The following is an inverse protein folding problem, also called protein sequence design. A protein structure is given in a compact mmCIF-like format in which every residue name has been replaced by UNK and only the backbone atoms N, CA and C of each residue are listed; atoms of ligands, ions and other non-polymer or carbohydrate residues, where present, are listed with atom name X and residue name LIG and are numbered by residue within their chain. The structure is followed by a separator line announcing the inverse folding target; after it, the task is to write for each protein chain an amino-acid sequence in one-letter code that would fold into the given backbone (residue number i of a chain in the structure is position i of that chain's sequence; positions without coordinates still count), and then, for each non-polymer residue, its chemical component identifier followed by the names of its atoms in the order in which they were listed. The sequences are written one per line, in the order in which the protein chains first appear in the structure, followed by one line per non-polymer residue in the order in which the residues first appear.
data_IF_297341121229
#
_entry.id   IF_297341121229
#
_cell.length_a   1.000
_cell.length_b   1.000
_cell.length_c   1.000
_cell.angle_alpha   90.00
_cell.angle_beta   90.00
_cell.angle_gamma   90.00
#
_symmetry.space_group_name_H-M   'P 1'
#
loop_
_entity.id
_entity.type
_entity.pdbx_description
1 polymer ?
#
# COMPACT_ATOMS: atom_id res chain seq x y z
N UNK A 1 -21.74 16.33 8.23
CA UNK A 1 -20.99 15.50 9.28
C UNK A 1 -21.17 13.75 9.11
N UNK A 2 -22.07 13.35 9.04
CA UNK A 2 -22.48 12.15 8.62
C UNK A 2 -20.87 11.43 7.37
N UNK A 3 -21.13 12.31 5.99
CA UNK A 3 -20.21 11.90 5.27
C UNK A 3 -18.59 11.67 5.69
N UNK A 4 -18.23 12.80 6.25
CA UNK A 4 -16.71 12.99 7.23
C UNK A 4 -17.03 11.65 7.92
N UNK A 5 -17.09 11.16 8.39
CA UNK A 5 -17.20 10.03 9.57
C UNK A 5 -17.07 8.46 8.48
N UNK A 6 -17.79 8.30 7.09
CA UNK A 6 -17.61 7.50 6.42
C UNK A 6 -16.50 7.44 5.71
N UNK A 7 -15.95 8.36 4.75
CA UNK A 7 -14.70 9.14 4.58
C UNK A 7 -13.24 8.72 5.43
N UNK A 8 -13.64 8.80 6.91
CA UNK A 8 -12.35 8.14 8.33
C UNK A 8 -12.74 6.58 7.65
N UNK A 9 -13.47 5.82 7.45
CA UNK A 9 -13.89 4.22 7.87
C UNK A 9 -13.08 3.54 6.56
N UNK A 10 -13.14 4.47 5.37
CA UNK A 10 -12.89 4.26 3.86
C UNK A 10 -11.18 4.50 4.84
N UNK A 11 -11.23 5.09 4.68
CA UNK A 11 -9.62 5.82 4.46
C UNK A 11 -8.74 4.84 5.85
N UNK A 12 -9.58 4.42 7.12
CA UNK A 12 -8.70 3.38 7.79
C UNK A 12 -8.50 2.32 7.13
N UNK A 13 -10.14 1.81 6.36
CA UNK A 13 -9.96 0.34 5.70
C UNK A 13 -8.57 0.14 4.54
N UNK A 14 -8.46 1.15 3.79
CA UNK A 14 -7.41 1.44 2.87
C UNK A 14 -6.07 1.32 3.59
N UNK A 15 -6.00 2.14 4.86
CA UNK A 15 -4.77 1.65 5.76
C UNK A 15 -4.53 0.34 6.02
N UNK A 16 -5.72 -0.48 6.54
CA UNK A 16 -5.59 -2.07 6.98
C UNK A 16 -4.96 -2.47 5.95
N UNK A 17 -5.30 -2.21 4.32
CA UNK A 17 -5.24 -3.37 3.49
C UNK A 17 -3.65 -2.98 3.01
N UNK A 18 -3.36 -1.52 2.83
CA UNK A 18 -1.64 -1.02 2.73
C UNK A 18 -1.00 -1.77 3.42
N UNK A 19 -1.53 -2.27 5.02
CA UNK A 19 -0.42 -2.99 5.69
C UNK A 19 -0.85 -4.09 5.88
N UNK A 20 -1.49 -5.34 5.54
CA UNK A 20 -1.61 -6.58 5.35
C UNK A 20 -0.50 -7.18 4.02
N UNK A 21 -1.19 -5.78 3.01
CA UNK A 21 0.25 -6.29 1.66
C UNK A 21 1.42 -6.16 1.55
N UNK A 22 1.25 -4.90 2.12
CA UNK A 22 3.11 -4.64 2.68
C UNK A 22 3.72 -5.79 3.63
N UNK A 23 2.99 -5.91 4.40
CA UNK A 23 3.16 -7.46 5.37
C UNK A 23 3.35 -8.49 4.40
N UNK A 24 2.77 -8.82 3.65
CA UNK A 24 2.65 -10.09 2.46
C UNK A 24 3.89 -9.90 1.36
N UNK A 25 4.34 -8.51 0.91
CA UNK A 25 5.26 -8.08 0.44
C UNK A 25 6.45 -8.40 0.52
N UNK A 26 6.50 -8.34 2.27
CA UNK A 26 8.04 -8.11 2.94
C UNK A 26 8.35 -9.91 3.55
N UNK A 27 6.49 -10.52 3.81
CA UNK A 27 7.39 -11.88 3.76
C UNK A 27 8.01 -12.56 2.38
N UNK A 28 7.43 -12.33 1.58
CA UNK A 28 7.54 -12.90 -0.13
C UNK A 28 8.83 -12.67 -0.31
N UNK A 29 9.57 -11.55 -0.17
CA UNK A 29 10.66 -10.80 0.09
C UNK A 29 11.61 -11.84 0.45
N UNK A 30 11.49 -12.37 1.76
CA UNK A 30 12.47 -12.46 2.67
C UNK A 30 12.16 -13.92 3.41
N UNK A 31 11.06 -14.44 1.78
CA UNK A 31 10.93 -15.88 1.82
C UNK A 31 11.99 -16.94 1.70
N UNK A 32 12.43 -17.94 2.45
CA UNK A 32 13.71 -18.89 2.04
C UNK A 32 13.19 -19.49 0.39
N UNK A 33 12.36 -19.33 0.25
CA UNK A 33 12.14 -20.26 -0.97
C UNK A 33 12.13 -19.73 -2.42
N UNK A 34 12.82 -18.53 -2.34
CA UNK A 34 13.42 -17.49 -3.51
C UNK A 34 14.84 -18.30 -4.61
N UNK A 35 14.51 -17.87 -5.43
CA UNK A 35 15.84 -18.59 -6.21
C UNK A 35 17.06 -17.60 -6.25
N UNK A 36 18.42 -18.04 -5.68
CA UNK A 36 19.10 -17.05 -5.39
C UNK A 36 19.77 -16.08 -5.96
N UNK A 37 19.36 -15.78 -7.40
CA UNK A 37 19.28 -14.75 -8.24
C UNK A 37 17.73 -14.43 -8.44
N UNK A 38 17.40 -13.59 -7.55
CA UNK A 38 15.94 -12.71 -8.18
C UNK A 38 16.31 -12.20 -9.73
N UNK A 39 15.56 -12.45 -10.83
CA UNK A 39 15.80 -12.19 -12.15
C UNK A 39 15.42 -10.63 -11.76
N UNK A 40 16.38 -9.76 -13.01
CA UNK A 40 16.16 -7.93 -13.03
C UNK A 40 14.56 -8.14 -12.80
N UNK A 41 13.89 -8.49 -14.09
CA UNK A 41 12.44 -8.57 -13.87
C UNK A 41 11.60 -8.63 -12.95
N UNK A 42 11.73 -9.62 -11.71
CA UNK A 42 11.03 -9.35 -10.67
C UNK A 42 11.53 -8.70 -9.25
N UNK A 43 12.64 -7.66 -9.98
CA UNK A 43 13.17 -6.73 -9.00
C UNK A 43 12.74 -5.67 -9.36
N UNK A 44 12.45 -5.70 -10.91
CA UNK A 44 11.69 -4.37 -11.18
C UNK A 44 9.88 -4.31 -10.60
N UNK A 45 9.46 -5.52 -10.51
CA UNK A 45 8.17 -5.59 -10.33
C UNK A 45 7.66 -5.43 -8.75
N UNK A 46 9.23 -5.98 -8.15
CA UNK A 46 9.03 -5.75 -6.75
C UNK A 46 8.88 -4.31 -5.93
N UNK A 47 10.18 -3.55 -7.09
CA UNK A 47 10.33 -1.91 -6.89
C UNK A 47 8.99 -1.43 -7.34
N UNK A 48 7.96 -1.53 -8.40
CA UNK A 48 6.67 -1.16 -8.91
C UNK A 48 5.96 -1.43 -7.50
N UNK A 49 5.48 -2.39 -6.94
CA UNK A 49 5.11 -2.65 -5.71
C UNK A 49 5.17 -2.09 -4.60
N UNK A 50 6.44 -1.68 -4.39
CA UNK A 50 6.72 -1.02 -3.41
C UNK A 50 6.55 0.62 -3.36
N UNK A 51 6.46 1.24 -4.93
CA UNK A 51 6.35 2.55 -5.01
C UNK A 51 4.81 2.72 -5.09
N UNK A 52 4.16 1.81 -5.42
CA UNK A 52 2.50 1.86 -5.57
C UNK A 52 1.99 2.32 -4.48
N UNK A 53 2.56 1.29 -3.37
CA UNK A 53 2.04 1.47 -1.85
C UNK A 53 2.02 2.77 -1.48
N UNK A 54 3.56 3.38 -1.65
CA UNK A 54 4.03 4.66 -1.22
C UNK A 54 3.22 5.62 -1.74
N UNK A 55 2.65 5.34 -2.94
CA UNK A 55 1.86 6.17 -4.14
C UNK A 55 0.49 6.50 -3.43
N UNK A 56 -0.08 4.75 -2.86
CA UNK A 56 -1.65 4.80 -2.66
C UNK A 56 -1.31 5.63 -1.00
N UNK A 57 -0.16 5.61 0.09
CA UNK A 57 -0.63 6.52 0.96
C UNK A 57 -0.43 7.88 0.82
N UNK A 58 0.28 8.14 0.13
CA UNK A 58 0.58 10.05 -0.23
C UNK A 58 -1.08 10.58 -0.46
N UNK A 59 -1.39 9.70 -1.06
CA UNK A 59 -3.27 9.66 -2.33
C UNK A 59 -4.39 9.80 -0.67
N UNK A 60 -3.54 8.64 0.10
CA UNK A 60 -4.70 8.36 1.12
C UNK A 60 -4.34 9.61 2.48
N UNK A 61 -3.31 9.66 2.39
CA UNK A 61 -2.91 11.50 3.26
C UNK A 61 -3.79 12.16 2.76
N UNK A 62 -3.60 12.60 1.63
CA UNK A 62 -3.94 14.09 0.86
C UNK A 62 -5.44 14.00 1.08
N UNK A 63 -5.86 13.00 0.50
CA UNK A 63 -7.42 12.94 0.56
C UNK A 63 -8.25 13.55 2.12
N UNK A 64 -6.84 12.74 3.45
CA UNK A 64 -7.51 13.05 4.42
C UNK A 64 -7.11 15.04 4.63
N UNK A 65 -6.22 15.24 4.46
CA UNK A 65 -5.56 16.97 4.40
C UNK A 65 -7.11 17.62 3.76
N UNK A 66 -6.77 17.22 2.69
CA UNK A 66 -7.95 18.10 1.95
C UNK A 66 -9.41 18.35 2.85
N UNK A 67 -9.76 17.40 2.99
CA UNK A 67 -11.16 17.06 3.69
C UNK A 67 -12.02 17.12 2.35
N UNK A 68 -11.44 16.73 0.93
CA UNK A 68 -12.15 16.53 -0.24
C UNK A 68 -12.47 15.48 -0.54
N UNK A 69 -12.95 14.32 0.07
CA UNK A 69 -13.77 13.34 0.00
C UNK A 69 -15.49 13.61 0.09
N UNK A 70 -15.69 14.18 -0.95
CA UNK A 70 -17.17 14.87 -1.17
C UNK A 70 -17.87 15.69 -0.37
#
# INVERSE_FOLDING_TARGET
MRSQQFSEAVFAFLLVGIFVFSVIVVIFWFSKNRPSEARFGEKMMFGAIVMGIVVAVIFGAMQMVGGILF
#
